data_IF_080088616013
#
_entry.id   IF_080088616013
#
_cell.length_a   1.000
_cell.length_b   1.000
_cell.length_c   1.000
_cell.angle_alpha   90.00
_cell.angle_beta   90.00
_cell.angle_gamma   90.00
#
_symmetry.space_group_name_H-M   'P 1'
#
loop_
_entity.id
_entity.type
_entity.pdbx_description
1 polymer ?
#
# COMPACT_ATOMS: atom_id res chain seq x y z
N UNK A 1 18.49 70.13 0.39
CA UNK A 1 19.13 68.81 0.07
C UNK A 1 18.47 67.74 0.88
N UNK A 2 17.21 67.89 1.39
CA UNK A 2 16.61 66.62 2.91
C UNK A 2 15.33 65.87 2.22
N UNK A 3 14.63 67.44 1.46
CA UNK A 3 13.48 66.94 0.62
C UNK A 3 13.65 65.57 -0.31
N UNK A 4 14.83 65.06 -1.09
CA UNK A 4 15.40 64.32 -2.15
C UNK A 4 15.53 63.02 -1.32
N UNK A 5 16.60 63.49 -0.18
CA UNK A 5 16.53 61.84 0.48
C UNK A 5 15.28 61.48 1.29
N UNK A 6 14.48 61.87 1.74
CA UNK A 6 12.78 61.62 2.34
C UNK A 6 12.48 61.26 1.20
N UNK A 7 12.27 61.66 -0.11
CA UNK A 7 11.78 61.26 -1.21
C UNK A 7 12.24 59.45 -1.38
N UNK A 8 13.50 59.45 -1.68
CA UNK A 8 14.49 58.43 -2.01
C UNK A 8 13.91 57.13 -1.13
N UNK A 9 14.50 57.30 0.69
CA UNK A 9 13.56 56.92 1.33
C UNK A 9 12.11 56.05 1.59
N UNK A 10 11.27 57.08 1.18
CA UNK A 10 9.89 56.41 0.57
C UNK A 10 9.71 55.70 -0.40
N UNK A 11 10.16 55.53 -1.29
CA UNK A 11 10.11 55.32 -2.65
C UNK A 11 10.97 53.56 -2.10
N UNK A 12 12.35 53.42 -1.18
CA UNK A 12 12.59 52.26 -1.29
C UNK A 12 11.76 51.91 -0.21
N UNK A 13 10.74 52.46 0.66
CA UNK A 13 10.16 51.84 1.52
C UNK A 13 9.04 51.30 0.66
N UNK A 14 8.21 51.46 -0.25
CA UNK A 14 7.37 51.10 -1.00
C UNK A 14 7.57 50.05 -1.98
N UNK A 15 9.15 50.19 -2.68
CA UNK A 15 9.51 49.12 -2.89
C UNK A 15 9.61 47.59 -2.19
N UNK A 16 9.96 47.78 -1.20
CA UNK A 16 10.04 46.85 0.03
C UNK A 16 9.01 46.24 0.57
N UNK A 17 7.73 47.17 0.51
CA UNK A 17 6.48 46.57 1.01
C UNK A 17 6.36 45.76 -0.13
N UNK A 18 6.16 45.98 -1.70
CA UNK A 18 5.78 45.52 -2.35
C UNK A 18 6.61 44.08 -2.68
N UNK A 19 7.91 44.28 -2.35
CA UNK A 19 8.56 42.83 -2.87
C UNK A 19 8.17 41.63 -1.75
N UNK A 20 8.08 42.25 -0.27
CA UNK A 20 7.50 41.29 0.94
C UNK A 20 6.19 41.25 0.61
N UNK A 21 4.92 42.00 -0.17
CA UNK A 21 3.90 41.59 -0.54
C UNK A 21 3.60 40.32 -1.51
N UNK A 22 4.70 40.38 -2.65
CA UNK A 22 5.13 39.26 -3.32
C UNK A 22 5.26 37.66 -3.28
N UNK A 23 6.26 38.35 -2.10
CA UNK A 23 6.53 36.94 -1.58
C UNK A 23 5.99 36.38 -0.53
N UNK A 24 5.35 37.35 0.16
CA UNK A 24 3.90 36.29 1.06
C UNK A 24 2.75 35.54 -0.18
N UNK A 25 2.48 36.19 -0.70
CA UNK A 25 1.69 36.14 -1.83
C UNK A 25 2.04 34.84 -2.51
N UNK A 26 3.43 34.70 -2.70
CA UNK A 26 4.01 33.34 -3.07
C UNK A 26 3.88 32.09 -2.29
N UNK A 27 4.22 33.04 -0.99
CA UNK A 27 4.46 31.48 -0.14
C UNK A 27 2.89 31.06 0.72
N UNK A 28 2.17 31.32 0.38
CA UNK A 28 0.22 31.67 0.78
C UNK A 28 0.07 30.47 -0.54
N UNK A 29 0.08 30.68 -1.68
CA UNK A 29 -0.30 29.98 -2.75
C UNK A 29 0.46 28.65 -2.89
N UNK A 30 1.71 28.48 -2.23
CA UNK A 30 2.48 27.04 -2.54
C UNK A 30 1.66 26.27 -0.93
N UNK A 31 1.62 27.36 0.25
CA UNK A 31 0.99 26.84 1.39
C UNK A 31 -0.56 25.99 0.89
N UNK A 32 -1.02 26.55 0.02
CA UNK A 32 -2.66 26.15 -0.45
C UNK A 32 -2.60 25.28 -1.19
N UNK A 33 -1.66 25.15 -2.37
CA UNK A 33 -1.76 24.09 -3.15
C UNK A 33 -1.09 22.63 -2.55
N UNK A 34 -0.39 23.07 -1.45
CA UNK A 34 0.13 21.80 -0.41
C UNK A 34 -0.91 21.40 0.32
N UNK A 35 -1.51 22.10 0.58
CA UNK A 35 -3.02 21.73 2.11
C UNK A 35 -4.25 21.23 0.77
N UNK A 36 -3.94 21.49 -0.49
CA UNK A 36 -5.22 20.71 -1.35
C UNK A 36 -5.05 20.01 -1.72
N UNK A 37 -4.05 19.50 -2.16
CA UNK A 37 -3.31 18.38 -2.62
C UNK A 37 -3.13 16.90 -1.63
N UNK A 38 -3.26 17.09 0.11
CA UNK A 38 -3.32 16.39 1.05
C UNK A 38 -4.65 16.35 1.46
N UNK A 39 -5.85 17.78 0.78
CA UNK A 39 -7.08 17.32 1.14
C UNK A 39 -7.51 16.37 0.17
N UNK A 40 -7.47 16.23 -1.45
CA UNK A 40 -7.53 15.63 -2.16
C UNK A 40 -6.68 13.74 -2.48
N UNK A 41 -5.68 14.08 -1.42
CA UNK A 41 -4.98 12.87 -1.08
C UNK A 41 -5.84 11.18 -0.87
N UNK A 42 -5.91 10.65 -1.56
CA UNK A 42 -6.71 9.23 -1.54
C UNK A 42 -5.91 8.37 -0.53
N UNK A 43 -6.57 7.84 0.55
CA UNK A 43 -5.85 7.10 2.10
C UNK A 43 -6.04 5.57 1.34
N UNK A 44 -4.98 4.65 0.97
CA UNK A 44 -4.49 3.89 0.84
C UNK A 44 -4.50 2.93 2.15
N UNK A 45 -4.86 1.84 2.24
CA UNK A 45 -4.65 0.68 3.86
C UNK A 45 -4.27 -0.63 3.32
N UNK A 46 -2.95 -0.51 3.82
CA UNK A 46 -1.87 -1.68 3.04
C UNK A 46 -1.87 -2.91 4.29
N UNK A 47 -2.19 -3.71 4.00
CA UNK A 47 -2.05 -5.07 5.26
C UNK A 47 -0.98 -6.28 4.76
N UNK A 48 0.20 -6.22 5.57
CA UNK A 48 1.09 -7.34 5.59
C UNK A 48 0.33 -8.47 6.09
N UNK A 49 -0.03 -9.16 5.13
CA UNK A 49 -0.65 -10.78 5.99
C UNK A 49 0.22 -11.06 7.23
N UNK A 50 -0.62 -11.89 7.84
CA UNK A 50 0.47 -12.61 8.63
C UNK A 50 0.99 -11.38 10.53
N UNK A 51 2.35 -12.63 10.70
CA UNK A 51 2.89 -11.30 11.72
C UNK A 51 2.96 -12.25 13.22
N UNK A 52 3.97 -11.58 13.63
CA UNK A 52 4.28 -12.37 15.18
C UNK A 52 4.43 -13.69 15.29
N UNK A 53 3.74 -14.26 16.36
CA UNK A 53 3.33 -15.63 16.48
C UNK A 53 2.98 -16.60 15.07
N UNK A 54 2.36 -15.93 14.40
CA UNK A 54 1.40 -16.27 13.13
C UNK A 54 2.37 -16.45 11.96
N UNK A 55 2.67 -17.51 11.46
CA UNK A 55 4.44 -17.23 10.28
C UNK A 55 3.74 -17.24 8.70
N UNK A 56 2.14 -17.24 8.81
CA UNK A 56 1.52 -17.71 7.63
C UNK A 56 2.17 -19.22 7.24
N UNK A 57 2.08 -19.39 5.52
CA UNK A 57 2.80 -20.47 5.18
C UNK A 57 4.39 -20.35 5.12
N UNK A 58 5.05 -21.71 4.84
CA UNK A 58 6.21 -21.94 5.34
C UNK A 58 6.48 -22.19 3.43
N UNK A 59 7.96 -21.73 2.89
CA UNK A 59 8.61 -22.52 1.94
C UNK A 59 8.98 -23.51 1.86
N UNK A 60 9.68 -24.62 0.80
CA UNK A 60 10.05 -25.96 1.20
C UNK A 60 11.28 -25.94 2.02
N UNK A 61 11.51 -25.03 1.64
CA UNK A 61 13.18 -24.55 2.79
C UNK A 61 13.04 -24.37 4.96
N UNK A 62 11.89 -24.26 4.93
CA UNK A 62 11.56 -24.18 6.25
C UNK A 62 11.89 -22.63 6.63
N UNK A 63 12.89 -21.77 5.81
CA UNK A 63 13.21 -20.67 6.12
C UNK A 63 12.37 -19.84 5.79
N UNK A 64 12.17 -20.14 4.57
CA UNK A 64 10.63 -18.58 3.99
C UNK A 64 10.21 -18.74 4.50
N UNK A 65 8.98 -17.89 5.09
CA UNK A 65 8.03 -17.58 5.87
C UNK A 65 7.16 -16.35 5.40
N UNK A 66 6.34 -16.95 5.19
CA UNK A 66 4.87 -16.00 4.53
C UNK A 66 5.02 -14.75 5.37
N UNK A 67 5.15 -14.34 6.19
CA UNK A 67 5.17 -12.78 6.73
C UNK A 67 5.70 -11.82 6.87
N UNK A 68 7.25 -12.67 6.78
CA UNK A 68 8.43 -11.80 6.44
C UNK A 68 8.28 -10.86 4.94
N UNK A 69 8.01 -11.98 3.72
CA UNK A 69 7.76 -11.87 2.45
C UNK A 69 6.76 -11.17 2.60
N UNK A 70 5.63 -10.84 2.42
CA UNK A 70 4.31 -10.17 3.11
C UNK A 70 4.88 -8.67 3.27
N UNK A 71 5.48 -7.90 4.61
CA UNK A 71 6.17 -7.17 5.39
C UNK A 71 7.18 -6.01 4.43
N UNK A 72 8.10 -7.32 3.81
CA UNK A 72 9.29 -6.36 2.61
C UNK A 72 8.19 -6.27 1.63
N UNK A 73 7.09 -6.93 1.15
CA UNK A 73 6.69 -6.61 0.13
C UNK A 73 5.86 -5.11 0.37
N UNK A 74 4.93 -4.95 1.59
CA UNK A 74 4.20 -4.18 1.48
C UNK A 74 5.22 -3.01 1.87
N UNK A 75 6.11 -2.82 2.72
CA UNK A 75 6.87 -1.62 2.99
C UNK A 75 7.32 -0.97 1.81
N UNK A 76 7.45 -1.79 0.80
CA UNK A 76 8.35 -1.15 -0.89
C UNK A 76 7.21 -0.99 -1.27
N UNK A 77 5.51 -1.44 -1.15
CA UNK A 77 4.50 -0.67 -2.00
C UNK A 77 4.18 0.47 -1.38
N UNK A 78 4.23 0.87 0.13
CA UNK A 78 4.18 2.29 0.97
C UNK A 78 4.79 2.82 0.20
N UNK A 79 6.45 2.94 0.15
CA UNK A 79 7.22 3.63 -0.07
C UNK A 79 7.18 4.35 -1.70
N UNK A 80 6.70 3.49 -2.93
CA UNK A 80 5.98 3.60 -4.39
C UNK A 80 5.04 4.85 -4.46
N UNK A 81 3.68 3.93 -3.16
CA UNK A 81 2.54 5.11 -3.09
C UNK A 81 2.67 6.82 -2.58
N UNK A 82 3.42 6.15 -1.05
CA UNK A 82 3.94 7.82 -0.76
C UNK A 82 4.52 8.67 -1.83
N UNK A 83 5.46 8.25 -2.58
CA UNK A 83 5.94 8.81 -3.80
C UNK A 83 5.45 9.38 -4.54
N UNK A 84 4.10 8.44 -4.86
CA UNK A 84 3.62 9.37 -5.38
C UNK A 84 1.89 10.19 -5.18
N UNK A 85 1.95 10.44 -3.97
CA UNK A 85 1.64 11.56 -3.28
C UNK A 85 0.25 11.06 -2.41
N UNK A 86 0.38 9.60 -2.74
CA UNK A 86 -0.96 8.66 -1.64
C UNK A 86 -0.39 9.05 -0.02
N UNK A 87 -1.67 9.38 0.82
CA UNK A 87 -1.49 8.98 2.21
C UNK A 87 -1.81 7.01 2.21
N UNK A 88 -0.90 7.11 3.28
CA UNK A 88 -0.44 5.52 3.44
C UNK A 88 -0.68 5.13 4.94
N UNK A 89 -1.65 4.45 5.17
CA UNK A 89 -1.63 3.34 6.85
C UNK A 89 -1.18 2.21 6.22
N UNK A 90 -0.47 1.60 6.99
CA UNK A 90 -0.30 -0.44 7.31
C UNK A 90 -1.06 -0.44 8.39
N UNK A 91 -1.30 -1.67 8.56
CA UNK A 91 -1.38 -2.31 9.29
C UNK A 91 -0.39 -2.87 10.46
N UNK A 92 0.69 -3.36 9.95
CA UNK A 92 1.81 -3.43 10.38
C UNK A 92 3.22 -3.07 9.64
N UNK A 93 4.24 -2.39 10.49
CA UNK A 93 5.17 -1.91 9.87
C UNK A 93 6.58 -2.41 10.22
N UNK A 94 6.25 -3.78 10.96
CA UNK A 94 7.57 -4.90 11.62
C UNK A 94 6.55 -6.10 11.73
N UNK A 95 7.54 -7.02 12.39
CA UNK A 95 7.44 -8.50 12.69
C UNK A 95 6.36 -8.61 14.05
N UNK A 96 5.43 -8.10 14.19
CA UNK A 96 4.54 -8.15 15.34
C UNK A 96 2.96 -8.40 14.95
N UNK A 97 2.52 -9.25 15.63
CA UNK A 97 0.68 -9.80 15.43
C UNK A 97 0.07 -8.33 16.14
N UNK A 98 -0.83 -8.31 15.41
CA UNK A 98 -1.93 -7.32 16.29
C UNK A 98 -3.11 -7.95 17.23
N UNK A 99 -2.09 -8.25 18.42
CA UNK A 99 -3.04 -8.83 19.58
C UNK A 99 -2.22 -8.52 20.74
N UNK A 100 -2.77 -8.52 22.22
CA UNK A 100 -1.85 -8.03 23.14
C UNK A 100 -1.51 -9.51 23.78
N UNK A 101 -0.40 -9.03 24.78
CA UNK A 101 -0.07 -10.14 25.80
C UNK A 101 -0.98 -11.44 26.55
N UNK A 102 -1.84 -10.76 26.64
CA UNK A 102 -3.08 -11.73 27.42
C UNK A 102 -4.28 -12.38 26.93
N UNK A 103 -4.04 -11.86 25.59
CA UNK A 103 -5.24 -12.56 24.46
C UNK A 103 -4.81 -14.20 24.42
N UNK A 104 -6.52 -14.92 24.80
CA UNK A 104 -6.07 -16.44 24.79
C UNK A 104 -5.91 -16.92 23.16
N UNK A 105 -6.88 -16.61 22.64
CA UNK A 105 -6.63 -16.82 21.12
C UNK A 105 -6.23 -15.56 20.45
N UNK A 106 -4.71 -15.53 20.13
CA UNK A 106 -4.13 -14.70 19.45
C UNK A 106 -4.62 -14.33 17.70
N UNK A 107 -4.70 -15.03 16.94
CA UNK A 107 -5.09 -15.73 15.50
C UNK A 107 -6.71 -14.80 15.53
N UNK A 108 -7.74 -14.71 16.38
CA UNK A 108 -8.54 -13.94 16.83
C UNK A 108 -8.73 -12.66 16.80
N UNK A 109 -8.02 -12.51 17.61
CA UNK A 109 -7.90 -11.06 18.17
C UNK A 109 -7.10 -10.18 17.03
N UNK A 110 -6.29 -11.04 16.49
CA UNK A 110 -5.44 -10.20 15.17
C UNK A 110 -6.14 -9.97 14.03
N UNK A 111 -7.10 -10.78 13.69
CA UNK A 111 -8.10 -10.67 12.27
C UNK A 111 -9.22 -9.41 13.08
N UNK A 112 -9.91 -9.36 14.46
CA UNK A 112 -10.34 -8.65 15.21
C UNK A 112 -9.66 -6.94 14.81
N UNK A 113 -8.54 -6.88 15.25
CA UNK A 113 -7.88 -5.53 15.32
C UNK A 113 -7.85 -5.33 13.71
N UNK A 114 -7.45 -6.06 13.16
CA UNK A 114 -7.12 -5.35 11.23
C UNK A 114 -8.66 -5.50 10.92
N UNK A 115 -9.72 -6.05 11.30
CA UNK A 115 -11.18 -5.21 11.02
C UNK A 115 -11.55 -3.98 11.86
N UNK A 116 -10.99 -3.66 12.83
CA UNK A 116 -11.45 -2.41 13.76
C UNK A 116 -10.49 -1.72 12.43
N UNK A 117 -9.38 -1.79 12.09
CA UNK A 117 -8.22 -0.29 11.88
C UNK A 117 -8.89 -0.40 10.18
N UNK A 118 -9.70 -1.23 9.33
CA UNK A 118 -10.26 -0.76 8.19
C UNK A 118 -11.46 -0.15 8.25
N UNK A 119 -12.34 -0.55 9.60
CA UNK A 119 -13.17 0.56 10.32
C UNK A 119 -13.19 1.85 10.33
N UNK A 120 -12.04 2.18 11.16
CA UNK A 120 -11.80 3.29 11.42
C UNK A 120 -10.93 4.09 10.75
N UNK A 121 -9.66 3.39 9.89
CA UNK A 121 -9.31 3.65 9.04
C UNK A 121 -9.75 4.98 7.68
N UNK A 122 -11.07 4.99 8.15
CA UNK A 122 -11.46 6.25 6.50
C UNK A 122 -10.81 5.56 5.11
N UNK A 123 -10.24 4.60 4.76
CA UNK A 123 -9.57 4.67 3.33
C UNK A 123 -10.07 4.11 2.51
N UNK A 124 -9.54 4.73 1.59
CA UNK A 124 -10.75 5.00 -0.21
C UNK A 124 -10.24 3.47 -0.77
N UNK A 125 -9.63 2.60 -0.36
CA UNK A 125 -8.32 1.56 -1.52
C UNK A 125 -8.00 0.52 0.26
N UNK A 126 -8.38 -0.72 0.04
CA UNK A 126 -7.01 -1.69 0.71
C UNK A 126 -6.89 -2.77 0.28
N UNK A 127 -5.63 -3.44 0.11
CA UNK A 127 -4.65 -3.86 -0.43
C UNK A 127 -3.97 -5.03 0.42
N UNK A 128 -4.40 -6.08 0.83
CA UNK A 128 -4.27 -7.31 1.97
C UNK A 128 -2.93 -8.04 0.99
N UNK A 129 -1.16 -7.85 1.18
CA UNK A 129 -0.40 -8.71 0.61
C UNK A 129 -0.22 -10.22 1.31
N UNK A 130 -0.29 -11.31 0.63
CA UNK A 130 0.35 -13.04 0.69
C UNK A 130 0.75 -13.46 0.18
N UNK A 131 1.14 -14.44 0.44
CA UNK A 131 1.63 -15.59 -0.28
C UNK A 131 1.11 -16.76 -0.39
N UNK A 132 0.78 -17.57 -1.85
CA UNK A 132 0.22 -18.54 -2.00
C UNK A 132 0.64 -19.97 -1.50
N UNK A 133 -0.27 -20.37 -0.91
CA UNK A 133 0.71 -21.79 -0.59
C UNK A 133 -0.32 -23.24 -1.41
N UNK A 134 -0.28 -24.20 -2.01
CA UNK A 134 -0.54 -25.47 -2.24
C UNK A 134 0.67 -26.70 -1.96
N UNK A 135 -0.46 -27.73 -1.67
CA UNK A 135 0.47 -29.32 -1.70
C UNK A 135 1.09 -29.67 -2.96
N UNK A 136 1.14 -29.52 -4.22
CA UNK A 136 1.49 -29.54 -5.57
C UNK A 136 2.47 -28.44 -5.91
N UNK A 137 3.58 -28.17 -5.64
CA UNK A 137 4.28 -27.30 -6.17
C UNK A 137 4.63 -27.15 -7.74
N UNK A 138 3.88 -27.16 -8.48
CA UNK A 138 4.07 -27.04 -9.92
C UNK A 138 3.26 -26.21 -9.96
N UNK A 139 2.03 -25.91 -9.16
CA UNK A 139 1.42 -24.47 -9.08
C UNK A 139 2.78 -23.47 -8.89
N UNK A 140 1.95 -22.06 -9.95
CA UNK A 140 2.90 -20.58 -9.67
C UNK A 140 1.82 -19.90 -10.25
N UNK A 141 2.26 -18.16 -10.33
CA UNK A 141 1.91 -17.68 -10.53
C UNK A 141 1.62 -16.40 -9.55
N UNK A 142 1.27 -15.29 -9.37
CA UNK A 142 0.20 -14.39 -8.82
C UNK A 142 -0.93 -14.49 -9.15
N UNK A 143 -1.99 -14.15 -8.06
CA UNK A 143 -3.55 -14.65 -8.64
C UNK A 143 -4.25 -13.58 -7.38
N UNK A 144 -5.20 -12.60 -8.20
CA UNK A 144 -5.63 -11.61 -7.07
C UNK A 144 -7.16 -11.94 -7.07
N UNK A 145 -7.32 -11.57 -5.58
CA UNK A 145 -8.58 -11.75 -4.86
C UNK A 145 -9.49 -10.49 -4.54
N UNK A 146 -10.63 -10.81 -5.15
CA UNK A 146 -11.61 -9.77 -4.27
C UNK A 146 -13.07 -9.87 -3.79
N UNK A 147 -13.87 -9.33 -3.11
CA UNK A 147 -15.26 -9.80 -2.34
C UNK A 147 -16.00 -9.95 -3.90
N UNK A 148 -16.55 -10.81 -3.90
CA UNK A 148 -17.88 -11.17 -4.82
C UNK A 148 -19.00 -9.97 -4.87
N UNK A 149 -19.40 -9.26 -6.02
CA UNK A 149 -19.99 -8.89 -6.04
C UNK A 149 -19.62 -7.35 -5.52
N UNK A 150 -18.12 -7.07 -5.38
CA UNK A 150 -17.73 -5.83 -5.10
C UNK A 150 -16.78 -5.26 -6.80
N UNK A 151 -17.81 -4.60 -7.33
CA UNK A 151 -17.34 -4.18 -8.82
C UNK A 151 -16.15 -3.29 -8.75
N UNK A 152 -16.20 -1.85 -7.90
CA UNK A 152 -14.87 -1.51 -7.66
C UNK A 152 -13.88 -2.63 -7.54
N UNK A 153 -13.78 -3.54 -6.58
CA UNK A 153 -12.63 -4.58 -6.34
C UNK A 153 -12.20 -5.42 -7.28
N UNK A 154 -13.04 -5.25 -8.03
CA UNK A 154 -13.09 -6.58 -9.29
C UNK A 154 -12.24 -5.33 -10.42
N UNK A 155 -12.93 -4.58 -10.84
CA UNK A 155 -11.93 -3.84 -11.22
C UNK A 155 -10.21 -3.19 -11.21
N UNK A 156 -9.68 -3.06 -9.47
CA UNK A 156 -8.81 -2.62 -9.46
C UNK A 156 -7.92 -4.29 -9.04
N UNK A 157 -8.63 -5.48 -9.04
CA UNK A 157 -7.96 -6.47 -9.28
C UNK A 157 -7.91 -6.98 -10.84
N UNK A 158 -8.80 -6.39 -11.52
CA UNK A 158 -7.88 -6.76 -12.91
C UNK A 158 -6.98 -6.28 -13.19
N UNK A 159 -6.81 -4.55 -12.69
CA UNK A 159 -5.92 -3.94 -13.29
C UNK A 159 -4.27 -4.15 -13.07
N UNK A 160 -4.95 -4.55 -11.38
CA UNK A 160 -3.16 -5.33 -10.64
C UNK A 160 -3.17 -6.42 -10.95
N UNK A 161 -3.68 -7.40 -11.43
CA UNK A 161 -3.21 -8.83 -12.17
C UNK A 161 -2.34 -8.34 -13.23
N UNK A 162 -3.11 -7.65 -13.90
CA UNK A 162 -2.47 -7.26 -15.48
C UNK A 162 -1.10 -6.54 -15.00
N UNK A 163 -0.40 -6.00 -14.57
CA UNK A 163 0.17 -5.21 -13.64
C UNK A 163 1.62 -6.72 -13.36
N UNK A 164 1.08 -7.14 -12.25
CA UNK A 164 1.87 -8.30 -11.66
C UNK A 164 2.42 -9.29 -13.39
N UNK A 165 1.65 -9.81 -13.99
CA UNK A 165 1.49 -10.40 -15.12
C UNK A 165 2.93 -10.15 -15.44
N UNK A 166 2.87 -8.23 -16.18
CA UNK A 166 3.28 -7.81 -16.84
C UNK A 166 5.06 -7.64 -16.55
N UNK A 167 5.10 -7.96 -14.69
CA UNK A 167 6.11 -7.21 -14.05
C UNK A 167 6.84 -8.45 -13.83
N UNK A 168 6.38 -9.50 -13.63
CA UNK A 168 6.92 -10.96 -12.67
C UNK A 168 6.62 -12.29 -13.02
N UNK A 169 5.61 -12.38 -13.97
CA UNK A 169 5.14 -13.75 -14.36
C UNK A 169 4.93 -13.46 -15.79
N UNK A 170 5.19 -13.26 -17.24
CA UNK A 170 4.46 -12.90 -18.11
C UNK A 170 3.44 -13.71 -18.79
N UNK A 171 4.08 -15.38 -18.78
CA UNK A 171 3.58 -16.56 -18.80
C UNK A 171 2.64 -17.13 -18.09
N UNK A 172 1.66 -16.31 -16.64
CA UNK A 172 0.56 -16.58 -16.16
C UNK A 172 -0.65 -16.24 -16.87
N UNK A 173 -1.18 -17.39 -16.01
CA UNK A 173 -2.80 -17.54 -16.62
C UNK A 173 -3.45 -17.98 -15.81
N UNK A 174 -3.39 -17.38 -14.52
CA UNK A 174 -4.12 -17.21 -13.48
C UNK A 174 -4.68 -15.67 -13.66
N UNK A 175 -6.44 -15.98 -13.59
CA UNK A 175 -7.29 -15.27 -13.68
C UNK A 175 -7.61 -14.37 -12.61
N UNK A 176 -8.25 -12.82 -12.11
CA UNK A 176 -8.55 -12.49 -10.88
C UNK A 176 -9.43 -13.88 -9.97
N UNK A 177 -10.03 -13.67 -9.25
CA UNK A 177 -11.35 -14.56 -8.26
C UNK A 177 -11.92 -14.31 -7.58
N UNK A 178 -13.03 -13.87 -7.68
CA UNK A 178 -14.05 -13.31 -6.52
C UNK A 178 -14.05 -15.27 -5.26
N UNK A 179 -14.04 -14.23 -4.25
CA UNK A 179 -13.65 -14.74 -3.26
C UNK A 179 -14.80 -14.69 -2.06
N UNK A 180 -15.38 -15.72 -1.04
CA UNK A 180 -16.65 -14.98 -0.19
C UNK A 180 -15.76 -15.79 1.13
N UNK A 181 -15.06 -16.77 0.88
CA UNK A 181 -14.03 -16.87 2.51
C UNK A 181 -13.29 -16.18 2.89
N UNK A 182 -12.55 -15.58 2.40
CA UNK A 182 -11.21 -14.54 2.65
C UNK A 182 -12.01 -13.36 4.11
N UNK A 183 -11.83 -13.51 5.71
CA UNK A 183 -12.19 -13.04 6.47
C UNK A 183 -11.94 -11.14 6.27
N UNK A 184 -11.09 -11.25 5.59
CA UNK A 184 -10.21 -9.58 5.69
C UNK A 184 -11.12 -8.82 4.38
N UNK A 185 -11.32 -9.69 3.30
CA UNK A 185 -12.13 -9.20 1.99
C UNK A 185 -13.86 -8.91 2.43
N UNK A 186 -14.20 -10.33 3.16
CA UNK A 186 -15.63 -9.80 3.55
C UNK A 186 -15.93 -9.06 4.67
N UNK A 187 -15.25 -8.57 5.36
CA UNK A 187 -15.20 -7.18 6.40
C UNK A 187 -14.60 -5.97 6.11
N UNK A 188 -13.45 -5.84 4.78
CA UNK A 188 -13.46 -4.57 4.01
C UNK A 188 -14.99 -3.37 3.86
N UNK A 189 -14.95 -2.65 4.54
CA UNK A 189 -15.90 -1.38 4.24
C UNK A 189 -15.66 -0.50 3.18
N UNK A 190 -14.50 -0.45 2.98
CA UNK A 190 -14.23 0.58 1.72
C UNK A 190 -14.80 0.23 0.37
N UNK A 191 -14.83 1.32 -0.67
CA UNK A 191 -14.92 0.85 -1.47
C UNK A 191 -14.54 -0.28 -2.57
N UNK A 192 -13.31 -0.35 -2.69
CA UNK A 192 -12.21 -1.38 -3.54
C UNK A 192 -11.72 -1.68 -1.79
N UNK A 193 -11.57 -3.48 -2.24
CA UNK A 193 -10.66 -3.99 -1.36
C UNK A 193 -9.99 -5.51 -2.43
N UNK A 194 -8.49 -5.50 -2.22
CA UNK A 194 -8.10 -6.90 -2.85
C UNK A 194 -7.05 -7.38 -1.75
N UNK A 195 -6.91 -8.90 -2.01
CA UNK A 195 -6.05 -9.85 -1.74
C UNK A 195 -4.97 -10.08 -2.70
N UNK A 196 -3.73 -9.90 -2.87
CA UNK A 196 -2.95 -10.22 -3.58
C UNK A 196 -2.31 -11.43 -3.24
N UNK A 197 -2.19 -12.35 -3.78
CA UNK A 197 -1.33 -13.70 -3.78
C UNK A 197 -0.22 -13.49 -4.71
N UNK A 198 1.33 -13.28 -4.08
CA UNK A 198 2.15 -12.58 -4.75
C UNK A 198 2.79 -13.85 -5.86
N UNK A 199 2.75 -14.38 -5.20
CA UNK A 199 3.25 -16.39 -5.71
C UNK A 199 2.89 -17.27 -4.60
N UNK A 200 3.72 -18.34 -5.06
CA UNK A 200 3.50 -19.51 -4.55
C UNK A 200 4.77 -20.19 -3.64
N UNK A 201 4.08 -19.81 -2.60
CA UNK A 201 5.55 -20.15 -1.45
C UNK A 201 6.44 -21.50 -0.90
N UNK A 202 5.45 -21.98 -1.57
CA UNK A 202 5.43 -23.67 -2.27
C UNK A 202 6.15 -24.30 -3.49
N UNK A 203 6.34 -23.62 -4.47
CA UNK A 203 7.02 -23.53 -5.38
C UNK A 203 8.09 -23.59 -5.20
N UNK A 204 9.08 -24.28 -5.48
CA UNK A 204 11.51 -23.97 -5.28
C UNK A 204 11.52 -22.35 -6.07
N UNK A 205 11.12 -22.32 -7.00
CA UNK A 205 11.44 -21.44 -8.28
C UNK A 205 10.67 -19.94 -7.92
N UNK A 206 9.67 -19.88 -7.39
CA UNK A 206 9.39 -18.78 -6.78
C UNK A 206 9.42 -18.34 -5.69
N UNK A 207 9.69 -19.19 -4.69
CA UNK A 207 9.81 -18.89 -3.17
C UNK A 207 11.53 -18.69 -3.21
N UNK A 208 12.36 -18.98 -3.98
CA UNK A 208 13.76 -18.19 -4.19
C UNK A 208 13.60 -16.82 -4.71
N UNK A 209 13.15 -16.76 -5.79
CA UNK A 209 12.24 -15.25 -6.25
C UNK A 209 11.84 -14.00 -5.66
N UNK A 210 11.21 -14.76 -4.98
CA UNK A 210 10.28 -13.95 -3.54
C UNK A 210 11.29 -13.34 -2.52
N UNK A 211 12.51 -14.18 -1.94
CA UNK A 211 12.92 -13.86 -1.71
C UNK A 211 14.11 -12.70 -1.63
N UNK A 212 14.29 -12.72 -2.82
CA UNK A 212 14.84 -11.63 -3.86
C UNK A 212 14.43 -10.29 -3.35
N UNK A 213 15.68 -9.28 -2.76
CA UNK A 213 14.91 -8.03 -3.39
C UNK A 213 14.53 -7.63 -4.19
N UNK A 214 15.18 -7.64 -5.48
CA UNK A 214 14.92 -7.46 -6.89
C UNK A 214 13.43 -7.58 -7.58
N UNK A 215 13.34 -9.12 -6.94
CA UNK A 215 12.30 -9.53 -7.13
C UNK A 215 10.66 -8.69 -6.13
N UNK A 216 10.66 -8.72 -5.19
CA UNK A 216 10.08 -7.86 -4.15
C UNK A 216 10.01 -6.90 -4.64
N UNK A 217 10.45 -5.73 -5.40
CA UNK A 217 10.93 -4.46 -5.78
C UNK A 217 9.57 -4.60 -7.27
N UNK A 218 9.93 -5.43 -8.16
CA UNK A 218 9.14 -5.79 -9.05
C UNK A 218 7.09 -6.28 -9.06
N UNK A 219 7.09 -7.22 -7.90
CA UNK A 219 5.76 -7.43 -7.66
C UNK A 219 5.76 -5.77 -6.54
N UNK A 220 5.75 -5.30 -6.04
CA UNK A 220 5.40 -3.73 -5.05
C UNK A 220 5.10 -3.16 -6.34
N UNK A 221 5.97 -2.86 -7.49
CA UNK A 221 5.94 -2.54 -8.95
C UNK A 221 4.92 -2.43 -9.35
N UNK A 222 4.50 -3.62 -9.55
CA UNK A 222 3.48 -4.52 -10.10
C UNK A 222 1.79 -3.99 -9.31
N UNK A 223 2.05 -4.12 -8.68
CA UNK A 223 0.81 -3.80 -7.55
C UNK A 223 0.13 -2.22 -7.92
N UNK A 224 1.65 -1.73 -7.48
CA UNK A 224 1.12 -0.06 -7.76
C UNK A 224 1.26 0.22 -9.13
N UNK A 225 0.86 0.15 -10.40
CA UNK A 225 1.17 0.45 -11.35
C UNK A 225 -0.29 -0.06 -11.60
N UNK A 226 -1.05 -0.95 -10.75
CA UNK A 226 -2.06 -1.22 -11.43
C UNK A 226 -3.50 -0.38 -10.12
N UNK A 227 -2.56 0.23 -9.35
CA UNK A 227 -3.27 1.11 -8.28
C UNK A 227 -3.53 2.62 -9.02
N UNK A 228 -2.33 2.72 -9.91
CA UNK A 228 -2.80 3.92 -10.59
C UNK A 228 -3.71 4.10 -12.11
N UNK A 229 -4.02 2.59 -12.62
CA UNK A 229 -4.81 2.33 -13.49
C UNK A 229 -6.05 3.18 -13.42
#
# INVERSE_FOLDING_TARGET
MDTLKILKKRAWAVVIALLAALLFSQVAGVVQSSLSAVQTSRLILLDAGHGGSDPGAAGLDSMTVEKDLNLAIALKLQHYLQQAGYLVQMTRTQDEGLYGPDDANKKRADMAERKRLMEESGADLFVSIHQNSFPDPRYWGPQVFYRKGNEDGQQLADCVQKQLNAFTAPNNTREIKANDSYYILLNAPMPAAILVECGFITNSMESESLRSEAYQKKVAWGIYCGIEE
#
